data_IF_360646095152
#
_entry.id   IF_360646095152
#
_cell.length_a   1.000
_cell.length_b   1.000
_cell.length_c   1.000
_cell.angle_alpha   90.00
_cell.angle_beta   90.00
_cell.angle_gamma   90.00
#
_symmetry.space_group_name_H-M   'P 1'
#
loop_
_entity.id
_entity.type
_entity.pdbx_description
1 polymer ?
#
# COMPACT_ATOMS: atom_id res chain seq x y z
N UNK A 1 0.27 -8.35 10.08
CA UNK A 1 -0.37 -7.49 8.67
C UNK A 1 1.08 -6.78 7.81
N UNK A 2 1.44 -5.41 7.47
CA UNK A 2 2.50 -4.61 7.30
C UNK A 2 3.20 -4.72 8.39
N UNK A 3 4.78 -4.63 7.74
CA UNK A 3 5.69 -4.21 8.96
C UNK A 3 6.75 -2.98 7.89
N UNK A 4 7.47 -2.20 9.25
CA UNK A 4 8.44 -1.12 8.76
C UNK A 4 8.89 -1.78 7.48
N UNK A 5 9.51 -3.59 7.82
CA UNK A 5 10.35 -3.98 6.81
C UNK A 5 9.91 -4.23 5.75
N UNK A 6 8.48 -3.79 5.30
CA UNK A 6 8.21 -4.53 4.10
C UNK A 6 7.97 -2.98 3.34
N UNK A 7 7.75 -2.31 4.03
CA UNK A 7 7.82 -0.71 3.49
C UNK A 7 9.17 -0.43 3.48
N UNK A 8 10.41 -0.66 3.38
CA UNK A 8 11.53 -0.89 3.53
C UNK A 8 12.27 -1.42 2.13
N UNK A 9 11.46 -2.96 1.80
CA UNK A 9 11.55 -3.43 0.97
C UNK A 9 10.48 -2.91 -0.28
N UNK A 10 9.91 -2.38 -0.21
CA UNK A 10 8.77 -1.40 -1.43
C UNK A 10 9.84 0.22 -1.86
N UNK A 11 10.07 0.44 -1.08
CA UNK A 11 10.73 2.13 -1.08
C UNK A 11 11.85 1.91 -0.65
N UNK A 12 12.66 3.14 -1.48
CA UNK A 12 14.59 2.99 -1.08
C UNK A 12 14.48 4.22 0.36
N UNK A 13 15.70 3.60 1.08
CA UNK A 13 15.55 4.81 2.00
C UNK A 13 16.22 6.09 1.70
N UNK A 14 16.81 6.28 0.52
CA UNK A 14 16.77 7.41 0.11
C UNK A 14 15.63 8.23 0.17
N UNK A 15 14.94 7.17 -0.37
CA UNK A 15 12.70 7.96 -0.81
C UNK A 15 12.46 8.44 0.33
N UNK A 16 12.53 7.12 1.77
CA UNK A 16 12.04 7.00 2.40
C UNK A 16 12.58 8.00 3.02
N UNK A 17 13.69 8.68 3.58
CA UNK A 17 14.40 9.72 4.10
C UNK A 17 13.29 11.35 3.58
N UNK A 18 13.53 11.31 1.96
CA UNK A 18 12.43 12.31 1.00
C UNK A 18 11.10 12.14 1.61
N UNK A 19 10.75 11.55 2.08
CA UNK A 19 9.21 11.31 2.56
C UNK A 19 8.74 11.91 3.87
N UNK A 20 9.76 11.17 4.46
CA UNK A 20 9.55 11.39 6.20
C UNK A 20 10.11 12.54 6.80
N UNK A 21 11.81 13.12 6.09
CA UNK A 21 12.56 14.16 7.00
C UNK A 21 12.03 15.33 6.62
N UNK A 22 12.36 16.75 7.05
CA UNK A 22 12.01 18.00 6.67
C UNK A 22 13.49 18.31 6.77
N UNK A 23 14.56 17.80 6.83
CA UNK A 23 15.77 17.95 7.40
C UNK A 23 16.84 17.19 6.46
N UNK A 24 17.39 18.19 4.84
CA UNK A 24 18.00 17.74 3.91
C UNK A 24 18.80 16.93 4.29
N UNK A 25 19.75 16.67 5.44
CA UNK A 25 20.62 16.44 5.92
C UNK A 25 20.58 14.77 6.66
N UNK A 26 19.40 14.57 7.11
CA UNK A 26 18.98 13.30 7.55
C UNK A 26 19.58 12.34 7.09
N UNK A 27 19.94 11.23 7.76
CA UNK A 27 20.85 9.97 7.68
C UNK A 27 19.71 8.89 7.98
N UNK A 28 18.48 9.15 8.18
CA UNK A 28 17.66 7.53 8.52
C UNK A 28 15.88 8.70 8.29
N UNK A 29 15.22 7.70 7.80
CA UNK A 29 13.93 7.96 7.94
C UNK A 29 13.29 8.24 9.45
N UNK A 30 12.40 9.22 9.44
CA UNK A 30 12.04 9.05 10.54
C UNK A 30 10.51 8.06 10.87
N UNK A 31 10.75 6.89 11.77
CA UNK A 31 9.82 5.27 11.92
C UNK A 31 8.75 6.04 12.60
N UNK A 32 8.54 7.37 12.55
CA UNK A 32 7.30 7.21 13.70
C UNK A 32 6.01 7.34 12.20
N UNK A 33 6.78 8.37 11.67
CA UNK A 33 5.61 8.51 10.47
C UNK A 33 5.51 7.57 9.46
N UNK A 34 6.84 6.72 9.32
CA UNK A 34 6.41 4.88 8.76
C UNK A 34 5.45 4.53 9.68
N UNK A 35 5.15 4.23 10.74
CA UNK A 35 4.63 3.87 11.42
C UNK A 35 3.08 4.45 11.68
N UNK A 36 2.88 5.38 11.98
CA UNK A 36 1.53 6.46 11.24
C UNK A 36 0.86 5.63 10.22
N UNK A 37 1.90 5.73 9.15
CA UNK A 37 0.91 5.48 7.53
C UNK A 37 0.82 4.01 7.77
N UNK A 38 1.79 3.17 8.05
CA UNK A 38 1.23 1.87 8.46
C UNK A 38 -0.53 1.56 9.40
N UNK A 39 -0.37 2.16 10.34
CA UNK A 39 -1.28 2.21 11.23
C UNK A 39 -2.71 2.54 10.61
N UNK A 40 -2.91 3.65 10.04
CA UNK A 40 -4.10 4.56 8.85
C UNK A 40 -4.11 3.27 7.68
N UNK A 41 -3.37 2.66 7.05
CA UNK A 41 -3.76 1.75 5.85
C UNK A 41 -4.18 0.40 6.62
N UNK A 42 -3.47 -0.30 7.92
CA UNK A 42 -4.32 -1.14 8.32
C UNK A 42 -5.78 -0.68 8.82
N UNK A 43 -6.15 0.43 9.54
CA UNK A 43 -7.20 0.76 9.93
C UNK A 43 -7.99 1.00 8.80
N UNK A 44 -8.04 1.39 7.74
CA UNK A 44 -8.88 1.94 6.57
C UNK A 44 -9.36 0.28 6.19
N UNK A 45 -8.06 -0.57 5.84
CA UNK A 45 -8.31 -2.35 5.49
C UNK A 45 -9.24 -2.87 5.86
N UNK A 46 -8.74 -3.17 7.39
CA UNK A 46 -9.81 -3.42 8.65
C UNK A 46 -11.35 -2.92 8.36
N UNK A 47 -11.79 -1.32 8.36
CA UNK A 47 -13.12 -1.14 8.33
C UNK A 47 -13.56 -1.65 6.54
N UNK A 48 -13.04 -1.94 5.71
CA UNK A 48 -13.14 -2.16 4.47
C UNK A 48 -13.56 -4.03 4.69
N UNK A 49 -13.11 -4.66 5.43
CA UNK A 49 -12.75 -6.63 5.39
C UNK A 49 -13.91 -6.50 6.97
N UNK A 50 -14.36 -5.91 7.58
CA UNK A 50 -14.91 -5.76 8.68
C UNK A 50 -16.30 -6.98 7.85
N UNK A 51 -16.59 -7.92 8.16
CA UNK A 51 -17.93 -8.38 8.43
C UNK A 51 -18.17 -9.13 7.04
N UNK A 52 -16.86 -9.46 6.23
CA UNK A 52 -16.44 -9.62 5.23
C UNK A 52 -15.96 -11.37 5.29
N UNK A 53 -15.27 -12.17 4.28
CA UNK A 53 -14.67 -13.66 4.29
C UNK A 53 -13.40 -13.13 4.84
N UNK A 54 -12.72 -11.97 4.36
CA UNK A 54 -11.58 -11.52 4.49
C UNK A 54 -11.13 -10.90 6.19
N UNK A 55 -12.29 -10.66 7.09
CA UNK A 55 -11.88 -10.22 8.22
C UNK A 55 -11.01 -10.76 9.05
N UNK A 56 -9.84 -10.02 9.40
CA UNK A 56 -8.15 -10.62 10.42
C UNK A 56 -7.76 -11.03 8.87
N UNK A 57 -8.16 -11.50 7.49
CA UNK A 57 -7.16 -12.38 7.16
C UNK A 57 -5.81 -11.60 6.73
N UNK A 58 -4.84 -12.37 6.63
CA UNK A 58 -3.29 -12.01 6.71
C UNK A 58 -2.89 -12.78 5.18
N UNK A 59 -3.42 -12.95 4.30
CA UNK A 59 -3.60 -13.42 3.15
C UNK A 59 -2.58 -12.71 2.28
N UNK A 60 -1.83 -13.21 1.66
CA UNK A 60 -0.88 -11.94 0.81
C UNK A 60 -1.33 -11.15 0.38
N UNK A 61 -2.48 -11.23 -0.63
CA UNK A 61 -2.78 -10.21 -1.70
C UNK A 61 -3.50 -9.21 -0.49
N UNK A 62 -3.85 -9.11 0.58
CA UNK A 62 -4.56 -8.00 1.29
C UNK A 62 -3.02 -7.46 1.93
N UNK A 63 -2.35 -8.11 2.22
CA UNK A 63 -0.90 -7.12 2.90
C UNK A 63 -0.45 -6.40 1.54
N UNK A 64 -0.18 -7.03 0.01
CA UNK A 64 -0.18 -6.11 -0.92
C UNK A 64 -1.31 -4.84 -1.16
N UNK A 65 -2.96 -4.87 -0.66
CA UNK A 65 -3.23 -3.96 -0.40
C UNK A 65 -3.05 -3.08 0.36
N UNK A 66 -2.73 -3.31 1.33
CA UNK A 66 -2.40 -2.56 2.55
C UNK A 66 -1.25 -1.60 2.20
N UNK A 67 0.09 -2.60 1.83
CA UNK A 67 1.22 -2.01 1.25
C UNK A 67 0.69 -0.90 0.21
N UNK A 68 -0.05 -0.97 -0.70
CA UNK A 68 0.38 -0.03 -1.52
C UNK A 68 -0.57 1.41 -1.18
N UNK A 69 -1.55 1.21 0.00
CA UNK A 69 -2.01 2.37 0.41
C UNK A 69 -1.36 2.56 1.38
N UNK A 70 -0.51 2.27 2.21
CA UNK A 70 0.39 2.69 2.88
C UNK A 70 1.35 3.94 2.41
N UNK A 71 2.12 2.99 1.00
CA UNK A 71 2.80 3.56 0.04
C UNK A 71 1.99 5.32 -0.23
N UNK A 72 1.28 5.42 -0.74
CA UNK A 72 0.09 6.67 -1.31
C UNK A 72 0.19 7.25 -0.31
N UNK A 73 0.10 6.73 1.01
CA UNK A 73 -0.21 7.74 2.12
C UNK A 73 1.06 8.50 2.37
N UNK A 74 2.51 7.39 2.41
CA UNK A 74 3.73 8.29 2.62
C UNK A 74 3.89 9.35 1.66
N UNK A 75 3.41 8.71 0.34
CA UNK A 75 4.15 9.75 -0.96
C UNK A 75 2.79 11.01 -0.78
N UNK A 76 1.79 10.92 -0.42
CA UNK A 76 0.60 12.53 -0.74
C UNK A 76 1.31 13.66 -0.35
N UNK A 77 1.91 13.25 0.41
CA UNK A 77 2.21 14.25 1.82
C UNK A 77 3.30 15.37 1.24
N UNK A 78 3.84 14.83 0.06
CA UNK A 78 5.05 15.56 -0.53
C UNK A 78 5.13 15.23 -2.00
N UNK A 79 4.08 15.27 -2.49
CA UNK A 79 3.68 15.22 -4.32
C UNK A 79 4.22 16.35 -4.28
N UNK A 80 3.77 17.41 -3.61
CA UNK A 80 4.21 18.67 -4.40
C UNK A 80 5.53 19.52 -4.17
N UNK A 81 6.09 18.68 -3.20
CA UNK A 81 7.59 19.02 -2.50
C UNK A 81 9.04 18.72 -3.34
N UNK A 82 8.52 17.04 -3.72
CA UNK A 82 9.31 16.33 -4.31
C UNK A 82 9.66 16.38 -5.95
N UNK A 83 10.33 16.17 -6.54
CA UNK A 83 10.66 16.25 -7.89
C UNK A 83 10.16 14.68 -8.63
N UNK A 84 9.28 14.06 -8.81
CA UNK A 84 8.51 12.57 -9.09
C UNK A 84 8.26 13.04 -10.49
N UNK A 85 9.01 11.93 -10.80
CA UNK A 85 8.72 11.95 -12.93
C UNK A 85 6.47 11.44 -12.81
N UNK A 86 7.02 11.86 -13.83
CA UNK A 86 5.08 11.73 -13.73
C UNK A 86 4.92 10.47 -13.93
N UNK A 87 5.40 9.38 -14.65
CA UNK A 87 5.19 7.82 -14.40
C UNK A 87 4.97 7.04 -13.37
N UNK A 88 5.86 7.73 -11.97
CA UNK A 88 5.80 7.44 -10.54
C UNK A 88 4.85 8.00 -9.87
N UNK A 89 4.49 9.05 -10.15
CA UNK A 89 2.90 9.86 -9.48
C UNK A 89 2.08 8.81 -10.15
N UNK A 90 2.13 8.57 -10.91
CA UNK A 90 0.49 7.78 -11.73
C UNK A 90 0.63 6.60 -11.16
N UNK A 91 1.73 5.73 -11.35
CA UNK A 91 2.02 4.32 -11.14
C UNK A 91 1.15 4.13 -9.42
N UNK A 92 2.08 5.11 -8.63
CA UNK A 92 1.59 5.00 -7.04
C UNK A 92 0.24 5.53 -6.81
N UNK A 93 -0.50 6.33 -7.82
CA UNK A 93 -1.80 6.65 -7.30
C UNK A 93 -2.83 5.45 -7.99
N UNK A 94 -2.36 4.93 -9.20
CA UNK A 94 -3.28 3.89 -9.65
C UNK A 94 -3.10 2.29 -8.78
N UNK A 95 -2.44 2.44 -8.32
CA UNK A 95 -1.92 1.00 -7.56
C UNK A 95 -2.64 1.42 -5.65
N UNK A 96 -2.92 2.93 -5.53
CA UNK A 96 -3.73 3.36 -4.57
C UNK A 96 -5.29 3.00 -4.97
N UNK A 97 -6.07 3.56 -6.47
CA UNK A 97 -7.20 3.56 -6.90
C UNK A 97 -7.37 1.63 -6.81
N UNK A 98 -6.42 0.96 -7.64
CA UNK A 98 -6.72 -0.19 -7.68
C UNK A 98 -6.68 -1.58 -6.45
N UNK A 99 -6.35 -0.61 -5.12
CA UNK A 99 -6.89 -1.58 -4.35
C UNK A 99 -7.71 -1.54 -3.41
N UNK A 100 -8.21 0.59 -3.21
CA UNK A 100 -9.98 0.60 -3.05
C UNK A 100 -10.59 0.06 -3.30
N UNK A 101 -10.46 -0.46 -5.16
CA UNK A 101 -11.31 -1.09 -5.60
C UNK A 101 -11.46 -1.73 -5.08
N UNK A 102 -10.65 -3.04 -5.52
CA UNK A 102 -10.63 -4.20 -4.94
C UNK A 102 -11.21 -4.72 -3.06
N UNK A 103 -10.62 -3.77 -2.25
CA UNK A 103 -11.33 -3.56 -1.23
C UNK A 103 -12.88 -3.28 -1.27
N UNK A 104 -13.28 -2.15 -2.14
CA UNK A 104 -15.01 -1.99 -2.49
C UNK A 104 -15.80 -3.55 -2.50
N UNK A 105 -14.76 -3.81 -3.81
CA UNK A 105 -15.13 -5.09 -4.74
C UNK A 105 -15.68 -6.04 -3.00
N UNK A 106 -15.08 -6.16 -2.30
CA UNK A 106 -14.57 -7.59 -1.42
C UNK A 106 -15.38 -6.86 -0.27
N UNK A 107 -16.13 -5.99 -0.28
CA UNK A 107 -17.11 -5.52 0.94
C UNK A 107 -18.76 -5.61 0.28
N UNK A 108 -18.46 -5.46 -1.47
CA UNK A 108 -20.03 -6.03 -1.98
C UNK A 108 -20.19 -7.18 -1.82
N UNK A 109 -19.22 -7.98 -2.03
CA UNK A 109 -19.46 -9.22 -1.74
C UNK A 109 -19.26 -10.02 -3.32
N UNK A 110 -18.57 -9.10 -4.33
CA UNK A 110 -18.33 -9.23 -5.62
C UNK A 110 -16.78 -10.53 -5.53
N UNK A 111 -15.63 -10.13 -4.31
CA UNK A 111 -14.69 -11.38 -4.17
C UNK A 111 -15.07 -12.52 -3.43
N UNK A 112 -15.73 -13.17 -3.19
CA UNK A 112 -15.47 -13.96 -1.92
C UNK A 112 -14.56 -15.00 -2.35
N UNK A 113 -14.23 -15.87 -0.90
CA UNK A 113 -12.57 -16.22 -1.01
C UNK A 113 -13.25 -17.56 -1.88
N UNK A 114 -13.72 -17.86 -2.24
CA UNK A 114 -13.77 -19.15 -2.95
C UNK A 114 -13.40 -18.33 -4.98
N UNK A 115 -14.22 -17.53 -5.05
CA UNK A 115 -13.67 -16.39 -6.91
C UNK A 115 -12.17 -16.50 -6.98
N UNK A 116 -11.79 -15.70 -5.53
CA UNK A 116 -10.17 -14.96 -5.17
C UNK A 116 -9.36 -16.50 -5.28
N UNK A 117 -9.75 -17.16 -5.18
CA UNK A 117 -9.08 -18.61 -5.46
C UNK A 117 -8.65 -19.05 -6.42
N UNK A 118 -9.58 -18.73 -7.44
CA UNK A 118 -9.86 -19.35 -8.97
C UNK A 118 -8.88 -17.35 -9.54
N UNK A 119 -8.96 -16.52 -8.87
CA UNK A 119 -8.33 -15.02 -9.60
C UNK A 119 -6.94 -15.63 -9.23
N UNK A 120 -6.53 -16.08 -8.21
CA UNK A 120 -5.54 -15.78 -6.87
C UNK A 120 -3.94 -15.52 -8.20
N UNK A 121 -4.07 -16.54 -9.27
CA UNK A 121 -2.90 -16.34 -9.96
C UNK A 121 -3.04 -15.26 -11.47
N UNK A 122 -3.82 -14.62 -11.72
CA UNK A 122 -4.12 -13.60 -12.12
C UNK A 122 -3.50 -11.97 -10.72
N UNK A 123 -4.07 -11.99 -9.46
CA UNK A 123 -3.61 -11.34 -9.07
C UNK A 123 -1.68 -11.21 -8.89
N UNK A 124 -1.32 -12.26 -8.66
CA UNK A 124 0.06 -12.48 -8.53
C UNK A 124 1.01 -11.82 -9.80
N UNK A 125 0.42 -12.26 -10.97
CA UNK A 125 0.79 -11.89 -12.39
C UNK A 125 1.11 -10.38 -12.71
N UNK A 126 -0.31 -9.56 -12.35
CA UNK A 126 -0.77 -8.48 -12.11
C UNK A 126 0.67 -7.53 -11.40
N UNK A 127 0.81 -7.94 -10.38
CA UNK A 127 1.49 -7.62 -8.87
C UNK A 127 2.82 -6.97 -9.79
N UNK A 128 3.53 -8.31 -10.19
CA UNK A 128 5.13 -8.56 -10.77
C UNK A 128 5.47 -7.02 -11.71
N UNK A 129 4.26 -6.62 -12.27
CA UNK A 129 4.26 -5.33 -13.55
C UNK A 129 4.53 -4.24 -12.59
N UNK A 130 3.91 -3.85 -11.57
CA UNK A 130 3.68 -2.80 -11.14
C UNK A 130 5.55 -1.59 -10.38
N UNK A 131 5.93 -3.32 -9.62
CA UNK A 131 6.59 -2.60 -8.75
C UNK A 131 8.30 -3.05 -9.39
N UNK A 132 8.31 -2.96 -10.72
CA UNK A 132 9.54 -3.21 -11.33
C UNK A 132 10.25 -1.95 -11.34
#
# INVERSE_FOLDING_TARGET
MITISDVENRISQKRLIELTQDDLNANAPDIAKIEDAIDKSISLVKAYLKGTDYENSNEDFIKEITLDICVYFLYKKRYSELELQEGEKLAIYKNYENAIKLLEDIRNGKLDKKKIKVAGTKFSQSKNFIYE
#
